data_IF_884431930899
#
_entry.id   IF_884431930899
#
_cell.length_a   1.000
_cell.length_b   1.000
_cell.length_c   1.000
_cell.angle_alpha   90.00
_cell.angle_beta   90.00
_cell.angle_gamma   90.00
#
_symmetry.space_group_name_H-M   'P 1'
#
loop_
_entity.id
_entity.type
_entity.pdbx_description
1 polymer ?
#
# COMPACT_ATOMS: atom_id res chain seq x y z
N UNK A 1 -11.01 12.87 53.18
CA UNK A 1 -10.13 13.56 51.66
C UNK A 1 -9.99 11.98 51.29
N UNK A 2 -10.25 12.12 50.01
CA UNK A 2 -10.28 10.33 49.11
C UNK A 2 -8.88 10.92 48.66
N UNK A 3 -8.42 10.14 48.09
CA UNK A 3 -7.14 10.16 46.96
C UNK A 3 -7.48 9.43 45.86
N UNK A 4 -7.15 10.26 44.80
CA UNK A 4 -7.60 9.81 43.70
C UNK A 4 -6.31 9.34 42.95
N UNK A 5 -6.86 7.04 42.93
CA UNK A 5 -6.13 6.52 42.44
C UNK A 5 -5.85 7.21 41.15
N UNK A 6 -4.63 7.38 40.39
CA UNK A 6 -4.36 7.45 38.83
C UNK A 6 -4.60 6.15 38.52
N UNK A 7 -5.98 6.55 37.17
CA UNK A 7 -6.20 4.98 36.50
C UNK A 7 -5.04 4.98 35.74
N UNK A 8 -4.34 3.74 35.65
CA UNK A 8 -2.92 2.77 35.27
C UNK A 8 -3.45 2.97 33.43
N UNK A 9 -2.45 3.82 32.38
CA UNK A 9 -2.81 3.88 31.27
C UNK A 9 -2.53 1.78 30.71
N UNK A 10 -3.56 1.68 30.04
CA UNK A 10 -3.13 0.98 29.29
C UNK A 10 -2.01 1.50 28.48
N UNK A 11 -1.27 0.02 28.26
CA UNK A 11 -0.84 0.24 26.92
C UNK A 11 -1.29 0.60 25.45
N UNK A 12 -1.45 1.57 24.91
CA UNK A 12 -2.33 1.85 23.73
C UNK A 12 -0.79 0.98 22.62
N UNK A 13 -1.83 0.28 22.38
CA UNK A 13 -1.03 -0.63 21.07
C UNK A 13 -0.58 0.49 20.21
N UNK A 14 0.23 0.39 19.56
CA UNK A 14 0.52 1.18 18.41
C UNK A 14 -0.01 1.09 17.58
N UNK A 15 -0.30 2.24 16.43
CA UNK A 15 -1.27 1.92 15.41
C UNK A 15 -0.33 1.34 14.35
N UNK A 16 -1.56 0.58 13.42
CA UNK A 16 -0.99 -0.48 12.70
C UNK A 16 -0.01 -0.37 11.45
N UNK A 17 0.10 1.41 10.86
CA UNK A 17 0.87 1.41 9.99
C UNK A 17 2.06 2.50 10.71
N UNK A 18 2.60 2.23 12.21
CA UNK A 18 3.62 3.44 12.23
C UNK A 18 4.77 2.54 12.16
N UNK A 19 5.66 3.60 12.43
CA UNK A 19 7.06 3.08 11.89
C UNK A 19 8.10 2.05 12.48
N UNK A 20 7.56 1.67 13.94
CA UNK A 20 8.05 0.50 14.63
C UNK A 20 6.73 -0.62 14.39
N UNK A 21 5.78 -0.28 14.25
CA UNK A 21 5.06 -1.49 13.69
C UNK A 21 5.14 -1.85 12.63
N UNK A 22 5.36 -1.60 11.81
CA UNK A 22 5.58 -1.71 10.57
C UNK A 22 7.63 -3.04 10.82
N UNK A 23 8.29 -1.95 11.56
CA UNK A 23 9.59 -2.81 11.51
C UNK A 23 9.58 -4.11 12.08
N UNK A 24 8.62 -4.40 13.19
CA UNK A 24 7.90 -5.25 13.90
C UNK A 24 7.64 -6.74 12.93
N UNK A 25 6.84 -5.55 12.42
CA UNK A 25 5.89 -6.96 11.26
C UNK A 25 6.84 -7.16 10.16
N UNK A 26 7.86 -6.56 9.73
CA UNK A 26 8.93 -7.21 8.92
C UNK A 26 9.67 -8.30 9.24
N UNK A 27 9.91 -7.95 10.77
CA UNK A 27 10.81 -8.89 11.59
C UNK A 27 9.79 -10.19 11.50
N UNK A 28 8.84 -10.09 11.48
CA UNK A 28 7.96 -11.41 11.58
C UNK A 28 7.72 -12.09 10.00
N UNK A 29 7.81 -11.34 9.26
CA UNK A 29 6.95 -11.24 7.80
C UNK A 29 8.66 -12.19 7.41
N UNK A 30 9.23 -11.63 7.63
CA UNK A 30 10.67 -12.45 7.54
C UNK A 30 10.89 -14.02 7.90
N UNK A 31 10.30 -14.15 9.05
CA UNK A 31 10.37 -15.59 10.17
C UNK A 31 9.20 -16.45 8.98
N UNK A 32 8.14 -16.16 9.04
CA UNK A 32 7.00 -16.67 8.54
C UNK A 32 7.30 -16.90 6.64
N UNK A 33 7.96 -16.28 6.23
CA UNK A 33 8.48 -16.22 4.79
C UNK A 33 9.59 -17.38 4.75
N UNK A 34 10.54 -17.97 5.99
CA UNK A 34 11.49 -18.51 5.86
C UNK A 34 10.77 -20.29 6.63
N UNK A 35 10.04 -19.66 7.39
CA UNK A 35 8.54 -21.22 8.22
C UNK A 35 8.07 -22.24 6.83
N UNK A 36 7.33 -20.75 5.98
CA UNK A 36 6.90 -21.44 4.69
C UNK A 36 7.73 -21.78 3.52
N UNK A 37 9.10 -21.80 3.62
CA UNK A 37 9.66 -21.87 2.50
C UNK A 37 9.90 -20.97 1.59
N UNK A 38 9.52 -19.93 1.25
CA UNK A 38 9.60 -18.70 0.73
C UNK A 38 10.81 -18.27 0.29
N UNK A 39 11.35 -18.39 1.22
CA UNK A 39 13.23 -17.84 1.25
C UNK A 39 13.48 -18.71 2.08
N UNK A 40 15.42 -18.52 1.41
CA UNK A 40 16.43 -19.16 2.63
C UNK A 40 16.50 -18.51 3.48
N UNK A 41 17.10 -19.59 4.61
CA UNK A 41 17.94 -19.01 5.73
C UNK A 41 18.76 -17.55 5.74
N UNK A 42 19.41 -18.03 4.58
CA UNK A 42 20.23 -17.00 4.16
C UNK A 42 19.97 -15.89 3.32
N UNK A 43 18.92 -16.22 2.76
CA UNK A 43 18.07 -14.56 2.25
C UNK A 43 17.34 -13.94 3.26
N UNK A 44 17.09 -14.79 4.47
CA UNK A 44 16.35 -14.21 5.64
C UNK A 44 17.40 -13.34 6.51
N UNK A 45 18.68 -13.76 6.76
CA UNK A 45 19.66 -12.97 7.39
C UNK A 45 20.53 -12.01 6.84
N UNK A 46 19.58 -12.23 5.47
CA UNK A 46 20.39 -11.04 4.69
C UNK A 46 19.42 -10.01 4.37
N UNK A 47 18.23 -10.14 4.48
CA UNK A 47 17.04 -8.93 4.77
C UNK A 47 17.00 -8.51 6.33
N UNK A 48 17.00 -9.16 7.17
CA UNK A 48 17.21 -8.69 8.65
C UNK A 48 18.27 -7.63 8.92
N UNK A 49 19.30 -7.61 7.61
CA UNK A 49 19.89 -6.45 7.85
C UNK A 49 19.72 -4.85 7.90
N UNK A 50 18.15 -4.73 7.20
CA UNK A 50 17.17 -3.85 6.60
C UNK A 50 17.18 -3.38 8.37
N UNK A 51 16.64 -4.21 9.24
CA UNK A 51 15.93 -4.02 10.45
C UNK A 51 17.09 -3.20 11.84
N UNK A 52 18.69 -4.08 11.18
CA UNK A 52 19.57 -3.18 12.43
C UNK A 52 20.26 -2.00 11.62
N UNK A 53 19.70 -1.23 10.06
CA UNK A 53 20.68 -0.35 9.39
C UNK A 53 19.54 1.00 10.48
N UNK A 54 20.47 1.44 11.51
CA UNK A 54 20.74 2.80 12.18
C UNK A 54 20.96 3.65 10.73
N UNK A 55 20.04 4.74 11.25
CA UNK A 55 19.85 6.29 10.22
C UNK A 55 20.99 6.91 10.45
N UNK A 56 22.55 6.31 9.76
CA UNK A 56 23.89 6.93 9.59
C UNK A 56 24.17 7.21 8.05
N UNK A 57 23.56 8.24 7.38
CA UNK A 57 24.43 8.12 6.16
C UNK A 57 25.37 7.95 6.09
N UNK A 58 26.07 7.18 5.42
CA UNK A 58 27.53 6.98 4.99
C UNK A 58 27.50 5.30 4.89
N UNK A 59 27.62 4.28 5.81
CA UNK A 59 27.64 3.29 6.24
C UNK A 59 26.87 1.95 5.11
N UNK A 60 26.46 2.44 3.76
CA UNK A 60 25.47 1.82 3.18
C UNK A 60 26.37 0.34 2.30
N UNK A 61 27.34 0.43 2.54
CA UNK A 61 28.37 -0.66 1.61
C UNK A 61 28.35 -2.10 1.99
N UNK A 62 27.25 -2.64 1.32
CA UNK A 62 26.72 -4.41 1.27
C UNK A 62 24.89 -4.10 2.30
N UNK A 63 24.61 -3.22 2.32
CA UNK A 63 22.94 -3.32 2.60
C UNK A 63 22.20 -3.54 1.28
N UNK A 64 20.88 -4.05 1.84
CA UNK A 64 19.94 -4.33 0.58
C UNK A 64 19.36 -3.44 0.17
N UNK A 65 19.48 -2.96 -1.08
CA UNK A 65 19.01 -1.84 -1.79
C UNK A 65 17.42 -1.92 -1.67
N UNK A 66 16.66 -0.58 -1.17
CA UNK A 66 15.21 -0.80 -0.84
C UNK A 66 15.10 0.82 -1.72
N UNK A 67 13.73 -0.33 -2.72
CA UNK A 67 13.36 0.97 -3.64
C UNK A 67 11.37 0.68 -3.48
N UNK A 68 10.88 2.15 -3.30
CA UNK A 68 9.48 2.38 -3.46
C UNK A 68 8.97 1.76 -4.41
N UNK A 69 7.57 1.23 -4.92
CA UNK A 69 7.06 1.20 -6.06
C UNK A 69 5.91 2.03 -6.09
N UNK A 70 6.20 2.77 -7.77
CA UNK A 70 5.05 4.26 -8.08
C UNK A 70 4.83 3.80 -8.81
N UNK A 71 3.52 4.07 -8.99
CA UNK A 71 2.78 4.12 -10.49
C UNK A 71 3.39 5.17 -11.52
N UNK A 72 4.31 5.18 -12.81
CA UNK A 72 4.50 6.16 -13.25
C UNK A 72 4.02 7.26 -14.31
N UNK A 73 2.43 7.09 -13.89
CA UNK A 73 1.74 7.94 -14.64
C UNK A 73 1.29 8.78 -13.63
N UNK A 74 1.92 9.08 -12.00
CA UNK A 74 1.41 9.81 -10.96
C UNK A 74 -0.28 9.64 -10.53
N UNK A 75 -0.54 8.58 -10.93
CA UNK A 75 -2.05 7.95 -10.08
C UNK A 75 -2.18 7.74 -8.62
N UNK A 76 -3.21 7.83 -8.21
CA UNK A 76 -2.99 7.28 -6.70
C UNK A 76 -2.65 5.88 -6.67
N UNK A 77 -1.25 5.74 -5.93
CA UNK A 77 -0.85 4.16 -5.65
C UNK A 77 -1.99 3.25 -5.10
N UNK A 78 -2.00 2.02 -5.69
CA UNK A 78 -2.84 1.43 -5.10
C UNK A 78 -2.31 0.94 -3.30
N UNK A 79 -3.26 0.10 -2.78
CA UNK A 79 -3.27 0.37 -1.41
C UNK A 79 -1.77 -0.88 -1.24
N UNK A 80 -1.63 -1.94 -2.38
CA UNK A 80 -0.82 -2.80 -1.97
C UNK A 80 0.26 -1.90 -2.79
N UNK A 81 0.49 -1.44 -3.16
CA UNK A 81 1.34 -0.57 -3.91
C UNK A 81 2.11 0.20 -2.81
N UNK A 82 1.43 1.42 -2.20
CA UNK A 82 2.29 2.09 -1.31
C UNK A 82 2.85 1.97 0.09
N UNK A 83 2.65 0.68 0.30
CA UNK A 83 3.70 0.30 1.23
C UNK A 83 4.37 -1.06 1.00
N UNK A 84 4.57 -1.40 -0.77
CA UNK A 84 5.04 -2.12 -1.38
C UNK A 84 6.80 -1.74 -1.40
N UNK A 85 7.39 -2.52 -1.43
CA UNK A 85 8.81 -2.73 -1.20
C UNK A 85 9.74 -3.60 -2.14
N UNK A 86 10.54 -3.07 -2.87
CA UNK A 86 11.47 -3.94 -4.24
C UNK A 86 12.40 -3.83 -3.15
N UNK A 87 13.18 -4.87 -2.57
CA UNK A 87 14.35 -4.91 -2.44
C UNK A 87 15.38 -6.05 -3.07
N UNK A 88 16.63 -5.38 -3.39
CA UNK A 88 17.34 -6.26 -4.55
C UNK A 88 18.91 -5.61 -3.84
N UNK A 89 19.88 -6.55 -4.27
CA UNK A 89 21.34 -6.15 -3.65
C UNK A 89 21.58 -5.08 -4.97
N UNK A 90 22.42 -4.15 -4.36
CA UNK A 90 23.15 -2.84 -5.22
C UNK A 90 24.00 -3.07 -5.70
N UNK A 91 24.75 -4.06 -5.85
CA UNK A 91 26.02 -4.76 -6.91
C UNK A 91 25.48 -5.35 -7.88
N UNK A 92 24.84 -6.69 -7.43
CA UNK A 92 24.47 -7.48 -8.35
C UNK A 92 22.92 -7.72 -8.69
N UNK A 93 22.74 -6.71 -10.13
CA UNK A 93 21.36 -6.44 -10.38
C UNK A 93 20.49 -7.36 -11.36
N UNK A 94 21.80 -8.63 -11.44
CA UNK A 94 21.24 -9.81 -12.37
C UNK A 94 20.73 -11.05 -10.96
N UNK A 95 20.64 -10.57 -9.65
CA UNK A 95 20.26 -11.56 -8.63
C UNK A 95 18.81 -11.26 -8.26
N UNK A 96 18.25 -12.74 -7.61
CA UNK A 96 17.10 -12.89 -7.31
C UNK A 96 16.68 -11.62 -6.15
N UNK A 97 15.16 -10.64 -6.48
CA UNK A 97 14.98 -9.71 -5.62
C UNK A 97 13.81 -10.01 -4.87
N UNK A 98 13.33 -9.38 -3.89
CA UNK A 98 12.69 -9.79 -2.63
C UNK A 98 11.33 -8.52 -2.70
N UNK A 99 10.23 -8.91 -2.87
CA UNK A 99 9.33 -8.10 -2.38
C UNK A 99 8.57 -8.08 -1.32
N UNK A 100 8.46 -6.91 -0.85
CA UNK A 100 8.04 -6.66 0.61
C UNK A 100 6.22 -6.22 0.32
N UNK A 101 5.13 -7.00 0.76
CA UNK A 101 3.85 -5.89 0.80
C UNK A 101 3.31 -6.27 2.18
N UNK A 102 2.35 -5.25 2.52
CA UNK A 102 1.29 -5.53 3.92
C UNK A 102 0.66 -6.65 3.80
N UNK A 103 -0.16 -7.19 2.83
CA UNK A 103 -0.15 -7.93 2.39
C UNK A 103 0.35 -9.48 2.37
N UNK A 104 1.23 -9.82 1.33
CA UNK A 104 1.68 -11.56 1.95
C UNK A 104 2.77 -11.14 2.31
N UNK A 105 3.44 -10.55 2.95
CA UNK A 105 4.59 -10.71 3.64
C UNK A 105 5.67 -10.40 2.81
N UNK A 106 6.61 -10.98 3.23
CA UNK A 106 7.83 -11.18 1.99
C UNK A 106 7.91 -12.47 0.80
N UNK A 107 8.13 -11.73 -0.66
CA UNK A 107 8.09 -13.28 -1.60
C UNK A 107 9.47 -12.93 -2.26
N UNK A 108 9.66 -14.02 -3.01
CA UNK A 108 11.74 -13.83 -3.87
C UNK A 108 10.84 -14.48 -5.04
N UNK A 109 11.83 -13.55 -5.62
CA UNK A 109 11.56 -13.64 -7.18
C UNK A 109 12.93 -13.64 -7.98
N UNK A 110 13.11 -14.40 -8.94
CA UNK A 110 14.59 -14.54 -9.68
C UNK A 110 15.09 -13.30 -10.23
N UNK A 111 14.31 -12.49 -11.00
CA UNK A 111 14.44 -11.17 -11.48
C UNK A 111 13.60 -9.72 -11.12
N UNK A 112 14.14 -8.88 -11.69
CA UNK A 112 13.27 -7.85 -11.75
C UNK A 112 12.10 -8.18 -12.35
N UNK A 113 12.42 -8.23 -13.43
CA UNK A 113 11.17 -8.78 -14.59
C UNK A 113 10.25 -9.65 -14.17
N UNK A 114 10.48 -10.59 -13.43
CA UNK A 114 9.48 -11.93 -12.91
C UNK A 114 8.46 -11.24 -11.41
N UNK A 115 9.33 -10.30 -11.32
CA UNK A 115 8.29 -9.66 -9.84
C UNK A 115 7.30 -8.73 -10.77
N UNK A 116 8.05 -8.03 -11.93
CA UNK A 116 6.60 -6.67 -12.57
C UNK A 116 5.96 -7.59 -13.28
N UNK A 117 6.22 -8.63 -13.71
CA UNK A 117 4.92 -9.82 -14.20
C UNK A 117 4.73 -10.06 -13.48
N UNK A 118 4.43 -10.76 -12.25
CA UNK A 118 3.78 -10.68 -11.41
C UNK A 118 3.08 -9.33 -10.29
N UNK A 119 3.46 -8.85 -10.68
CA UNK A 119 2.15 -7.19 -10.22
C UNK A 119 1.46 -6.87 -11.47
N UNK A 120 1.97 -6.93 -12.67
CA UNK A 120 0.84 -7.10 -13.80
C UNK A 120 -0.12 -8.20 -13.36
N UNK A 121 0.09 -9.09 -13.55
CA UNK A 121 -0.75 -9.84 -13.58
C UNK A 121 -1.94 -9.83 -12.04
N UNK A 122 -1.24 -9.76 -10.60
CA UNK A 122 -1.78 -9.21 -9.96
C UNK A 122 -3.18 -7.78 -9.85
N UNK A 123 -2.43 -7.18 -10.51
CA UNK A 123 -3.27 -6.21 -10.46
C UNK A 123 -3.61 -5.50 -11.85
N UNK A 124 -4.08 -6.82 -12.53
CA UNK A 124 -4.84 -6.52 -14.08
C UNK A 124 -6.25 -5.48 -14.25
N UNK A 125 -6.59 -5.00 -12.79
CA UNK A 125 -7.46 -3.74 -13.13
C UNK A 125 -6.53 -2.57 -13.47
N UNK A 126 -5.00 -2.25 -13.42
CA UNK A 126 -4.34 -1.56 -13.83
C UNK A 126 -4.39 -1.43 -15.75
N UNK A 127 -5.52 -1.85 -16.22
CA UNK A 127 -5.25 -1.93 -17.85
C UNK A 127 -5.28 -0.38 -18.55
N UNK A 128 -4.06 0.18 -18.06
CA UNK A 128 -3.62 0.89 -19.58
C UNK A 128 -2.42 1.23 -18.84
N UNK A 129 -1.45 0.85 -18.97
CA UNK A 129 -0.17 1.28 -18.75
C UNK A 129 0.55 2.38 -17.80
N UNK A 130 0.25 2.18 -16.87
CA UNK A 130 0.51 2.95 -15.73
C UNK A 130 2.02 1.67 -15.55
N UNK A 131 3.26 1.78 -15.94
CA UNK A 131 4.37 1.30 -15.64
C UNK A 131 5.04 1.50 -14.28
N UNK A 132 4.63 0.50 -13.58
CA UNK A 132 5.47 0.66 -12.20
C UNK A 132 6.96 0.97 -12.48
N UNK A 133 7.45 1.95 -11.65
CA UNK A 133 8.48 2.26 -11.51
C UNK A 133 8.92 2.08 -9.72
N UNK A 134 10.50 2.28 -9.54
CA UNK A 134 10.93 2.27 -8.67
C UNK A 134 11.91 3.18 -8.25
N UNK A 135 12.00 3.65 -7.47
CA UNK A 135 12.25 4.77 -6.16
C UNK A 135 13.19 4.25 -5.39
N UNK A 136 14.73 4.94 -5.14
CA UNK A 136 15.12 4.32 -3.92
C UNK A 136 14.39 5.36 -3.05
N UNK A 137 14.31 4.60 -1.46
CA UNK A 137 14.12 4.85 -0.51
C UNK A 137 15.39 5.59 0.25
N UNK A 138 15.34 7.33 0.73
CA UNK A 138 16.65 7.01 1.30
C UNK A 138 16.23 7.58 2.42
N UNK A 139 16.80 7.52 3.36
CA UNK A 139 16.79 7.65 4.92
C UNK A 139 16.06 6.68 5.63
N UNK A 140 15.24 6.51 6.55
CA UNK A 140 14.17 6.37 7.11
C UNK A 140 13.53 5.03 6.92
N UNK A 141 13.73 3.95 6.56
CA UNK A 141 13.08 3.22 5.66
C UNK A 141 11.48 3.05 6.47
N UNK A 142 11.48 2.75 7.44
CA UNK A 142 10.09 2.60 8.42
C UNK A 142 9.18 3.80 8.30
N UNK A 143 9.80 4.73 8.38
CA UNK A 143 9.49 6.67 8.28
C UNK A 143 8.58 6.44 7.07
N UNK A 144 9.55 6.13 5.82
CA UNK A 144 9.76 6.40 4.49
C UNK A 144 7.99 5.35 3.94
N UNK A 145 8.14 4.73 4.77
CA UNK A 145 7.15 3.04 4.65
C UNK A 145 5.40 3.60 5.13
N UNK A 146 5.58 4.60 6.16
CA UNK A 146 4.56 4.51 7.37
C UNK A 146 4.05 6.03 6.54
N UNK A 147 4.53 7.01 6.23
CA UNK A 147 4.55 8.18 5.35
C UNK A 147 3.61 7.87 3.74
N UNK A 148 3.83 6.89 3.36
CA UNK A 148 3.89 6.81 1.74
C UNK A 148 2.48 5.61 2.09
N UNK A 149 2.11 4.89 3.00
CA UNK A 149 0.79 4.46 3.51
C UNK A 149 -0.21 5.46 3.92
N UNK A 150 0.24 6.10 5.05
CA UNK A 150 -0.42 7.59 5.40
C UNK A 150 -1.11 8.38 4.21
N UNK A 151 -0.40 8.84 3.19
CA UNK A 151 -0.68 9.39 2.04
C UNK A 151 -1.79 8.81 1.40
N UNK A 152 -1.24 7.33 0.92
CA UNK A 152 -2.27 6.68 0.09
C UNK A 152 -4.31 6.81 0.81
N UNK A 153 -3.83 6.49 2.02
CA UNK A 153 -5.03 6.07 3.12
C UNK A 153 -6.23 7.74 3.39
N UNK A 154 -4.87 8.94 3.20
CA UNK A 154 -5.72 10.24 2.97
C UNK A 154 -6.13 10.59 1.75
N UNK A 155 -5.49 10.05 0.60
CA UNK A 155 -6.36 10.44 -0.62
C UNK A 155 -7.70 9.31 -1.13
N UNK A 156 -7.45 7.88 -0.48
CA UNK A 156 -8.57 7.37 -0.24
C UNK A 156 -9.69 7.57 0.37
N UNK A 157 -9.35 7.98 1.78
CA UNK A 157 -10.73 8.73 2.46
C UNK A 157 -11.47 10.06 1.39
N UNK A 158 -10.23 10.98 1.01
CA UNK A 158 -10.70 12.07 -0.10
C UNK A 158 -11.60 11.85 -0.80
N UNK A 159 -10.80 10.61 -1.82
CA UNK A 159 -11.75 10.15 -2.77
C UNK A 159 -13.28 9.64 -2.67
N UNK A 160 -13.32 8.68 -1.28
CA UNK A 160 -14.52 8.00 -0.87
C UNK A 160 -15.22 9.22 -0.65
N UNK A 161 -14.97 10.30 0.12
CA UNK A 161 -15.77 11.55 0.28
C UNK A 161 -16.40 12.33 -0.96
N UNK A 162 -15.87 12.49 -2.31
CA UNK A 162 -16.41 13.01 -3.12
C UNK A 162 -17.54 12.32 -3.81
N UNK A 163 -17.08 10.59 -3.54
CA UNK A 163 -17.82 10.01 -4.09
C UNK A 163 -19.17 10.10 -3.29
N UNK A 164 -19.36 10.12 -2.08
CA UNK A 164 -20.50 10.25 -1.20
C UNK A 164 -20.98 11.46 -1.39
N UNK A 165 -20.64 12.52 -1.79
CA UNK A 165 -21.21 13.93 -1.99
C UNK A 165 -21.82 13.74 -3.45
N UNK A 166 -21.33 12.93 -4.43
CA UNK A 166 -22.00 12.55 -5.61
C UNK A 166 -22.97 12.08 -5.73
N UNK A 167 -23.48 11.22 -4.34
CA UNK A 167 -24.67 10.22 -4.39
C UNK A 167 -25.74 11.11 -4.66
N UNK A 168 -26.63 11.03 -5.93
CA UNK A 168 -27.91 11.55 -5.84
C UNK A 168 -28.85 11.33 -4.38
N UNK A 169 -29.25 12.27 -3.81
CA UNK A 169 -30.21 11.71 -2.84
C UNK A 169 -31.66 11.13 -3.37
N UNK A 170 -32.05 10.32 -2.30
CA UNK A 170 -33.18 9.45 -2.58
C UNK A 170 -34.24 10.18 -3.54
N UNK A 171 -34.66 11.56 -3.41
CA UNK A 171 -35.71 12.31 -4.39
C UNK A 171 -35.10 12.18 -5.48
N UNK A 172 -33.87 12.85 -5.71
CA UNK A 172 -32.78 12.66 -7.45
C UNK A 172 -32.94 11.26 -7.91
N UNK A 173 -32.76 10.40 -7.04
CA UNK A 173 -32.53 8.73 -7.45
C UNK A 173 -34.09 8.40 -8.05
N UNK A 174 -35.48 8.59 -7.05
CA UNK A 174 -36.43 8.12 -7.57
C UNK A 174 -36.73 8.94 -8.56
N UNK A 175 -36.87 10.29 -8.88
CA UNK A 175 -37.36 10.96 -10.13
C UNK A 175 -36.46 10.74 -11.06
N UNK A 176 -35.08 10.29 -11.42
CA UNK A 176 -34.28 10.14 -12.35
C UNK A 176 -34.97 8.45 -12.61
N UNK A 177 -34.99 7.62 -12.00
CA UNK A 177 -35.79 5.91 -12.10
C UNK A 177 -37.01 6.31 -12.79
N UNK A 178 -38.17 7.43 -12.56
CA UNK A 178 -39.41 8.03 -13.04
C UNK A 178 -39.13 8.15 -14.11
N UNK A 179 -38.14 9.52 -14.30
CA UNK A 179 -38.09 10.01 -15.67
C UNK A 179 -37.50 8.50 -16.67
N UNK A 180 -36.78 8.05 -16.59
CA UNK A 180 -36.23 6.83 -16.98
C UNK A 180 -37.68 5.95 -17.77
N UNK A 181 -38.40 5.32 -16.51
CA UNK A 181 -39.75 4.57 -17.27
C UNK A 181 -40.85 5.19 -17.87
N UNK A 182 -40.64 6.52 -17.94
CA UNK A 182 -41.52 7.59 -18.69
C UNK A 182 -41.03 7.90 -19.63
N UNK A 183 -39.90 7.78 -20.35
CA UNK A 183 -38.72 7.79 -21.34
C UNK A 183 -39.23 6.71 -22.24
N UNK A 184 -39.05 5.29 -21.41
CA UNK A 184 -39.33 4.23 -21.81
C UNK A 184 -40.67 3.61 -22.87
N UNK A 185 -41.71 4.40 -21.84
CA UNK A 185 -42.97 4.64 -22.59
C UNK A 185 -43.54 5.41 -23.69
N UNK A 186 -42.51 6.12 -23.79
CA UNK A 186 -42.08 7.63 -25.07
C UNK A 186 -43.48 8.83 -24.29
N UNK A 187 -43.59 8.79 -23.27
CA UNK A 187 -44.60 9.64 -22.48
C UNK A 187 -43.63 10.97 -22.27
N UNK A 188 -42.20 11.49 -22.37
CA UNK A 188 -41.42 11.87 -21.80
C UNK A 188 -41.40 13.19 -21.79
N UNK A 189 -42.26 13.53 -23.12
CA UNK A 189 -42.17 15.04 -23.85
C UNK A 189 -43.45 15.88 -22.79
N UNK A 190 -42.78 16.34 -21.79
CA UNK A 190 -43.99 17.26 -21.10
C UNK A 190 -44.20 17.28 -19.43
N UNK A 191 -43.00 15.85 -18.85
CA UNK A 191 -43.41 16.31 -17.37
C UNK A 191 -41.62 16.16 -16.98
N UNK A 192 -41.50 17.39 -16.14
CA UNK A 192 -40.63 17.86 -15.60
C UNK A 192 -40.95 17.04 -14.15
N UNK A 193 -40.26 15.70 -13.46
CA UNK A 193 -40.09 15.25 -13.10
C UNK A 193 -40.01 16.59 -11.17
N UNK A 194 -38.96 17.44 -11.38
CA UNK A 194 -38.37 18.16 -10.59
C UNK A 194 -38.27 19.38 -10.24
N UNK A 195 -40.02 20.18 -10.87
CA UNK A 195 -39.91 21.15 -10.26
C UNK A 195 -40.44 21.42 -8.85
#
# INVERSE_FOLDING_TARGET
>A
MRAIQRKQHMPTALPYFFSDSLRSRFAQDIQDAIGSSRISSDDGKWLQRLLAASIEPGTDAGLPRVDRLIMGDNSPDDAELAGAWLISDPVASATSVFLSTLAFGIERFESRTSLLTALQERFSKVSDISTVEAERVEGSLFDARMLAVMRQQAGHLQSLSIQLQALPDMRAAAGKALQNVLAQRGLAEGIDVFS
#
